data_IF_269474109215
#
_entry.id   IF_269474109215
#
_cell.length_a   1.000
_cell.length_b   1.000
_cell.length_c   1.000
_cell.angle_alpha   90.00
_cell.angle_beta   90.00
_cell.angle_gamma   90.00
#
_symmetry.space_group_name_H-M   'P 1'
#
loop_
_entity.id
_entity.type
_entity.pdbx_description
1 polymer ?
#
# COMPACT_ATOMS: atom_id res chain seq x y z
N UNK A 1 -9.74 -9.29 -6.38
CA UNK A 1 -10.08 -8.83 -4.43
C UNK A 1 -10.46 -7.95 -4.45
N UNK A 2 -11.51 -7.78 -2.92
CA UNK A 2 -11.88 -7.27 -2.42
C UNK A 2 -11.14 -5.82 -2.42
N UNK A 3 -11.20 -4.31 -2.36
CA UNK A 3 -10.08 -3.81 -1.76
C UNK A 3 -10.07 -3.28 0.12
N UNK A 4 -8.80 -3.48 0.09
CA UNK A 4 -8.81 -3.81 1.64
C UNK A 4 -7.79 -2.56 2.16
N UNK A 5 -8.11 -2.11 3.25
CA UNK A 5 -8.12 -0.77 3.70
C UNK A 5 -6.66 -1.78 4.88
N UNK A 6 -5.56 -0.89 5.19
CA UNK A 6 -4.78 -1.17 5.74
C UNK A 6 -3.84 -0.24 7.22
N UNK A 7 -4.08 -0.55 8.30
CA UNK A 7 -3.45 0.40 9.31
C UNK A 7 -2.03 0.36 9.21
N UNK A 8 -0.99 0.84 9.22
CA UNK A 8 0.50 1.72 9.08
C UNK A 8 0.57 2.27 10.53
N UNK A 9 0.40 2.27 11.86
CA UNK A 9 0.59 3.09 12.72
C UNK A 9 -0.36 4.14 12.64
N UNK A 10 0.64 5.33 12.25
CA UNK A 10 0.27 6.84 12.60
C UNK A 10 -0.02 7.22 10.77
N UNK A 11 0.02 6.13 10.38
CA UNK A 11 -0.55 6.23 8.84
C UNK A 11 -1.98 5.17 8.59
N UNK A 12 -2.98 5.19 7.50
CA UNK A 12 -3.62 4.52 7.21
C UNK A 12 -3.48 4.64 5.53
N UNK A 13 -3.98 3.09 5.20
CA UNK A 13 -3.68 3.18 3.64
C UNK A 13 -5.05 2.76 2.74
N UNK A 14 -5.47 3.87 1.87
CA UNK A 14 -7.02 3.80 2.05
C UNK A 14 -6.62 3.20 0.38
N UNK A 15 -7.08 2.46 -0.26
CA UNK A 15 -7.51 1.62 -1.12
C UNK A 15 -8.19 2.30 -2.27
N UNK A 16 -6.90 2.39 -3.71
CA UNK A 16 -7.86 2.67 -4.97
C UNK A 16 -7.46 2.34 -6.10
N UNK A 17 -8.06 2.87 -7.30
CA UNK A 17 -8.38 1.94 -8.05
C UNK A 17 -9.01 0.88 -8.07
N UNK A 18 -10.30 0.68 -7.31
CA UNK A 18 -11.12 -0.60 -6.96
C UNK A 18 -11.20 -1.37 -8.11
N UNK A 19 -11.40 -0.83 -9.62
CA UNK A 19 -11.18 -1.55 -10.77
C UNK A 19 -10.00 -2.89 -10.91
N UNK A 20 -9.23 -2.31 -10.89
CA UNK A 20 -7.98 -2.96 -10.80
C UNK A 20 -7.63 -4.16 -9.70
N UNK A 21 -8.28 -3.90 -8.40
CA UNK A 21 -8.30 -5.14 -6.93
C UNK A 21 -9.79 -6.21 -7.74
N UNK A 22 -10.56 -5.62 -8.21
CA UNK A 22 -11.94 -6.47 -8.97
C UNK A 22 -10.83 -7.85 -9.52
N UNK A 23 -10.54 -6.94 -10.51
CA UNK A 23 -9.51 -7.96 -11.68
C UNK A 23 -7.96 -8.37 -11.43
N UNK A 24 -8.07 -8.00 -10.10
CA UNK A 24 -6.77 -8.90 -9.63
C UNK A 24 -5.28 -8.29 -11.02
N UNK A 25 -5.76 -7.82 -10.69
CA UNK A 25 -4.72 -6.48 -11.55
C UNK A 25 -3.57 -5.53 -11.02
N UNK A 26 -3.92 -5.17 -10.16
CA UNK A 26 -2.89 -4.36 -9.56
C UNK A 26 -3.73 -4.32 -7.76
N UNK A 27 -3.10 -3.60 -6.77
CA UNK A 27 -3.22 -3.63 -5.39
C UNK A 27 -2.92 -2.37 -4.98
N UNK A 28 -3.68 -1.27 -5.28
CA UNK A 28 -2.74 0.05 -4.89
C UNK A 28 -3.60 0.70 -3.59
N UNK A 29 -2.73 1.80 -2.72
CA UNK A 29 -2.95 2.39 -1.71
C UNK A 29 -2.57 3.59 -1.99
N UNK A 30 -3.37 4.39 -1.33
CA UNK A 30 -2.68 6.03 -1.12
C UNK A 30 -2.57 6.08 0.13
N UNK A 31 -1.23 6.59 0.99
CA UNK A 31 -0.61 6.50 2.14
C UNK A 31 -1.30 7.85 2.91
N UNK A 32 -2.23 7.88 3.66
CA UNK A 32 -2.67 8.91 4.46
C UNK A 32 -2.16 9.19 5.78
N UNK A 33 -2.25 10.75 6.27
CA UNK A 33 -1.46 10.61 7.85
C UNK A 33 -3.00 10.22 8.82
N UNK A 34 -3.01 9.73 10.09
CA UNK A 34 -4.25 9.81 10.37
C UNK A 34 -4.69 10.95 11.22
N UNK A 35 -4.23 11.69 11.53
CA UNK A 35 -4.39 13.21 12.06
C UNK A 35 -5.40 14.01 10.92
N UNK A 36 -4.57 14.08 9.87
CA UNK A 36 -5.14 15.31 9.02
C UNK A 36 -5.81 14.73 8.08
N UNK A 37 -5.76 13.44 7.21
CA UNK A 37 -6.01 12.25 5.93
C UNK A 37 -5.59 13.10 4.80
N UNK A 38 -4.02 13.50 5.09
CA UNK A 38 -2.98 14.12 3.94
C UNK A 38 -2.28 12.99 3.46
N UNK A 39 -2.96 12.81 1.66
CA UNK A 39 -2.12 11.63 1.34
C UNK A 39 -0.93 12.12 1.31
N UNK A 40 0.36 11.72 2.02
CA UNK A 40 1.49 11.83 1.94
C UNK A 40 2.37 10.46 1.00
N UNK A 41 1.95 9.65 0.50
CA UNK A 41 2.71 8.12 -0.17
C UNK A 41 1.57 7.69 -0.91
N UNK A 42 1.89 7.02 -2.12
CA UNK A 42 1.13 6.14 -2.93
C UNK A 42 2.11 4.76 -3.23
N UNK A 43 1.60 3.84 -2.75
CA UNK A 43 2.32 2.33 -3.16
C UNK A 43 1.13 0.92 -3.75
N UNK A 44 1.84 0.38 -4.59
CA UNK A 44 1.09 -0.40 -5.19
C UNK A 44 1.74 -1.87 -5.34
N UNK A 45 1.29 -2.75 -4.98
CA UNK A 45 1.31 -4.22 -5.05
C UNK A 45 0.70 -5.41 -6.06
N UNK A 46 1.98 -5.58 -6.90
CA UNK A 46 1.58 -6.47 -8.32
C UNK A 46 1.00 -8.20 -7.87
N UNK A 47 0.59 -8.84 -8.91
CA UNK A 47 0.33 -10.23 -8.18
C UNK A 47 1.15 -10.82 -8.41
N UNK A 48 2.26 -10.47 -9.04
CA UNK A 48 3.60 -11.20 -9.01
C UNK A 48 3.99 -10.81 -7.72
N UNK A 49 4.01 -10.29 -6.51
CA UNK A 49 4.52 -9.72 -5.68
C UNK A 49 5.71 -8.42 -6.20
N UNK A 50 5.41 -7.71 -6.84
CA UNK A 50 6.33 -6.29 -6.76
C UNK A 50 5.62 -5.43 -6.16
N UNK A 51 6.37 -4.92 -5.59
CA UNK A 51 6.24 -3.49 -4.77
C UNK A 51 7.15 -1.99 -5.03
N UNK A 52 5.94 -1.40 -5.17
CA UNK A 52 6.45 -0.18 -5.81
C UNK A 52 5.54 0.95 -4.80
N UNK A 53 6.41 2.15 -4.91
CA UNK A 53 5.50 3.41 -4.41
C UNK A 53 6.38 4.64 -4.45
N UNK A 54 6.23 5.86 -4.15
CA UNK A 54 6.06 7.17 -4.27
C UNK A 54 5.83 7.91 -3.07
N UNK A 55 6.55 8.94 -2.12
CA UNK A 55 6.43 9.58 -1.28
C UNK A 55 6.48 11.26 -1.80
N UNK A 56 5.40 11.84 -1.06
CA UNK A 56 5.49 13.15 -1.20
C UNK A 56 6.91 14.11 -0.51
N UNK A 57 7.54 14.62 -0.73
CA UNK A 57 9.38 15.26 -0.54
C UNK A 57 8.79 15.41 1.32
N UNK A 58 9.93 14.96 2.04
CA UNK A 58 9.95 15.28 3.38
C UNK A 58 8.58 14.04 3.94
N UNK A 59 7.99 13.00 2.77
CA UNK A 59 7.43 11.75 4.09
C UNK A 59 7.83 10.58 3.53
N UNK A 60 9.56 10.29 3.80
CA UNK A 60 9.67 8.65 3.02
C UNK A 60 9.23 7.65 4.37
N UNK A 61 9.15 8.31 5.56
CA UNK A 61 8.61 8.15 6.72
C UNK A 61 7.30 6.91 6.39
N UNK A 62 6.39 7.82 5.89
CA UNK A 62 4.89 7.62 5.40
C UNK A 62 5.42 6.03 4.63
N UNK A 63 6.23 6.32 3.27
CA UNK A 63 6.18 5.02 2.51
C UNK A 63 7.12 3.94 2.92
N UNK A 64 7.91 4.53 3.91
CA UNK A 64 8.49 3.07 4.91
C UNK A 64 7.30 2.19 5.57
N UNK A 65 6.81 3.09 6.04
CA UNK A 65 5.73 2.54 6.77
C UNK A 65 4.68 1.75 5.94
N UNK A 66 4.11 2.47 4.92
CA UNK A 66 3.37 1.41 4.02
C UNK A 66 4.11 0.56 3.03
N UNK A 67 5.93 0.35 3.39
CA UNK A 67 5.95 -0.84 2.33
C UNK A 67 6.12 -2.55 3.41
N UNK A 68 6.82 -1.71 4.57
CA UNK A 68 5.99 -2.51 5.98
C UNK A 68 4.80 -3.83 6.09
N UNK A 69 3.86 -2.59 5.92
CA UNK A 69 2.33 -2.92 6.03
C UNK A 69 2.20 -3.81 5.19
N UNK A 70 2.09 -3.46 3.76
CA UNK A 70 1.54 -3.94 2.65
C UNK A 70 2.48 -5.13 3.11
N UNK A 71 3.55 -5.44 2.77
CA UNK A 71 4.66 -6.75 2.77
C UNK A 71 4.46 -7.74 4.41
N UNK A 72 3.85 -7.32 4.92
CA UNK A 72 2.47 -8.15 6.05
C UNK A 72 1.70 -8.46 5.41
N UNK A 73 0.93 -7.73 4.88
CA UNK A 73 -0.44 -8.20 3.91
C UNK A 73 -0.50 -9.08 3.25
N UNK A 74 0.83 -8.56 2.28
CA UNK A 74 0.95 -10.00 1.17
C UNK A 74 1.22 -11.31 2.02
N UNK A 75 2.60 -11.14 2.25
CA UNK A 75 2.82 -13.01 2.34
C UNK A 75 2.05 -13.19 3.96
N UNK A 76 1.50 -12.72 4.53
CA UNK A 76 0.34 -13.39 6.02
C UNK A 76 -1.06 -13.33 5.19
N UNK A 77 -1.74 -12.54 4.20
CA UNK A 77 -3.03 -12.65 4.34
C UNK A 77 -3.00 -13.16 2.73
N UNK A 78 -2.08 -13.26 1.85
CA UNK A 78 -2.14 -13.13 -0.15
C UNK A 78 -1.10 -14.74 -0.19
N UNK A 79 -0.39 -14.81 0.71
CA UNK A 79 0.92 -16.39 0.61
C UNK A 79 1.67 -15.65 -0.17
N UNK A 80 2.38 -14.14 -0.85
CA UNK A 80 3.32 -13.64 -1.55
C UNK A 80 3.98 -13.71 -1.23
N UNK A 81 5.13 -13.49 -1.78
CA UNK A 81 6.66 -13.19 -1.61
C UNK A 81 6.85 -11.39 -2.24
N UNK A 82 7.29 -10.85 -1.95
CA UNK A 82 7.39 -9.23 -2.27
C UNK A 82 8.82 -8.96 -2.52
N UNK A 83 8.63 -8.24 -3.52
CA UNK A 83 9.90 -8.04 -3.95
C UNK A 83 9.52 -6.42 -4.04
N UNK A 84 10.91 -5.44 -3.56
CA UNK A 84 11.13 -4.26 -3.94
C UNK A 84 11.20 -3.62 -4.92
N UNK A 85 10.71 -2.72 -6.02
CA UNK A 85 11.28 -2.34 -7.35
C UNK A 85 11.91 -0.74 -7.20
#
# INVERSE_FOLDING_TARGET
>A
MEPVEINAGNWYLLARAHDAWTDDTAYSWSVCESTTADVQATITLLPDGTLSGTAIDGHTDALDAARDAVTRFAMGGLGMTVRNA
#
